data_IF_285312340960
#
_entry.id   IF_285312340960
#
_cell.length_a   1.000
_cell.length_b   1.000
_cell.length_c   1.000
_cell.angle_alpha   90.00
_cell.angle_beta   90.00
_cell.angle_gamma   90.00
#
_symmetry.space_group_name_H-M   'P 1'
#
loop_
_entity.id
_entity.type
_entity.pdbx_description
1 polymer ?
#
# COMPACT_ATOMS: atom_id res chain seq x y z
N UNK A 1 3.44 -3.64 10.99
CA UNK A 1 2.77 -4.46 9.44
C UNK A 1 4.49 -4.93 8.68
N UNK A 2 3.94 -5.68 7.56
CA UNK A 2 5.50 -6.46 7.01
C UNK A 2 4.70 -6.07 5.23
N UNK A 3 4.90 -5.44 4.87
CA UNK A 3 4.83 -4.86 3.69
C UNK A 3 6.31 -5.25 2.51
N UNK A 4 6.47 -4.38 1.87
CA UNK A 4 7.85 -4.66 0.97
C UNK A 4 8.93 -5.02 2.05
N UNK A 5 9.64 -5.46 1.73
CA UNK A 5 10.72 -6.91 2.14
C UNK A 5 12.02 -6.63 1.42
N UNK A 6 12.69 -5.41 1.72
CA UNK A 6 14.08 -5.36 1.01
C UNK A 6 14.77 -6.26 1.66
N UNK A 7 16.46 -6.44 0.82
CA UNK A 7 16.95 -7.17 0.98
C UNK A 7 17.65 -7.41 2.16
N UNK A 8 17.47 -6.12 3.15
CA UNK A 8 18.04 -6.25 4.56
C UNK A 8 17.20 -5.79 5.29
N UNK A 9 16.92 -6.25 6.37
CA UNK A 9 15.47 -5.60 7.56
C UNK A 9 16.30 -3.96 7.97
N UNK A 10 17.22 -3.53 7.62
CA UNK A 10 17.63 -2.55 8.06
C UNK A 10 17.20 -1.25 6.91
N UNK A 11 16.71 -1.87 5.51
CA UNK A 11 16.62 -1.10 4.42
C UNK A 11 14.96 -1.05 4.88
N UNK A 12 14.24 -1.88 5.13
CA UNK A 12 12.62 -2.13 5.70
C UNK A 12 12.79 -1.07 6.96
N UNK A 13 13.65 -0.58 7.54
CA UNK A 13 13.42 0.13 8.92
C UNK A 13 13.58 1.43 8.80
N UNK A 14 14.34 1.88 7.35
CA UNK A 14 14.57 3.30 6.76
C UNK A 14 13.11 3.34 5.89
N UNK A 15 13.13 2.54 4.99
CA UNK A 15 11.40 2.80 4.51
C UNK A 15 10.40 3.26 5.34
N UNK A 16 10.24 2.34 6.33
CA UNK A 16 9.56 2.68 7.27
C UNK A 16 9.74 3.94 7.82
N UNK A 17 10.42 4.43 8.54
CA UNK A 17 10.68 5.96 8.97
C UNK A 17 10.88 6.62 7.93
N UNK A 18 10.74 6.46 6.68
CA UNK A 18 10.80 7.88 5.84
C UNK A 18 9.08 7.98 5.43
N UNK A 19 8.63 6.70 4.82
CA UNK A 19 7.32 6.66 5.25
C UNK A 19 6.56 7.19 6.44
N UNK A 20 7.00 6.82 7.44
CA UNK A 20 6.03 7.65 8.70
C UNK A 20 6.18 9.08 8.27
N UNK A 21 7.21 9.51 8.64
CA UNK A 21 7.62 11.23 8.30
C UNK A 21 7.17 12.00 7.05
N UNK A 22 7.43 11.21 5.82
CA UNK A 22 7.17 12.35 4.98
C UNK A 22 5.58 12.17 4.55
N UNK A 23 5.01 11.13 4.83
CA UNK A 23 3.40 11.00 3.83
C UNK A 23 3.02 12.16 5.08
N UNK A 24 3.34 11.90 6.69
CA UNK A 24 2.16 13.45 7.01
C UNK A 24 2.34 14.32 7.28
N UNK A 25 3.84 14.38 6.75
CA UNK A 25 4.83 15.80 6.19
C UNK A 25 4.07 16.38 5.15
N UNK A 26 4.13 15.68 3.76
CA UNK A 26 3.16 15.79 2.47
C UNK A 26 1.81 16.33 2.76
N UNK A 27 0.91 15.84 3.54
CA UNK A 27 -0.32 15.89 3.80
C UNK A 27 -0.51 17.54 4.50
N UNK A 28 -0.04 17.96 5.22
CA UNK A 28 0.05 19.06 5.81
C UNK A 28 0.37 20.21 5.36
N UNK A 29 1.52 20.36 4.43
CA UNK A 29 2.46 21.08 3.82
C UNK A 29 2.03 21.41 2.24
N UNK A 30 1.95 20.53 1.86
CA UNK A 30 0.85 20.90 0.49
C UNK A 30 -0.38 20.07 0.39
N UNK A 31 -1.41 20.98 0.45
CA UNK A 31 -2.69 20.66 -0.47
C UNK A 31 -2.75 19.93 -1.58
N UNK A 32 -2.94 18.73 -1.36
CA UNK A 32 -2.97 17.62 -2.34
C UNK A 32 -4.65 18.03 -2.76
N UNK A 33 -5.13 17.87 -3.78
CA UNK A 33 -6.54 17.87 -4.17
C UNK A 33 -6.87 16.47 -3.87
N UNK A 34 -7.79 16.41 -3.37
CA UNK A 34 -8.78 15.10 -3.16
C UNK A 34 -9.22 14.10 -4.12
N UNK A 35 -10.02 14.46 -5.23
CA UNK A 35 -10.39 14.27 -6.76
C UNK A 35 -9.10 13.70 -7.05
N UNK A 36 -7.64 14.17 -7.17
CA UNK A 36 -6.73 13.64 -8.20
C UNK A 36 -5.87 12.28 -7.03
N UNK A 37 -5.97 12.56 -5.38
CA UNK A 37 -5.57 11.68 -4.65
C UNK A 37 -6.49 10.23 -5.03
N UNK A 38 -7.71 10.08 -5.37
CA UNK A 38 -9.27 9.08 -5.48
C UNK A 38 -8.32 8.63 -6.49
N UNK A 39 -8.16 9.20 -8.00
CA UNK A 39 -7.86 8.78 -9.18
C UNK A 39 -6.29 7.96 -8.98
N UNK A 40 -5.89 8.81 -8.63
CA UNK A 40 -4.41 7.31 -7.94
C UNK A 40 -4.44 6.31 -7.16
N UNK A 41 -5.82 6.55 -6.66
CA UNK A 41 -5.81 5.16 -5.22
C UNK A 41 -6.70 4.74 -6.59
N UNK A 42 -7.44 4.72 -7.38
CA UNK A 42 -7.99 3.47 -8.24
C UNK A 42 -7.20 2.95 -9.60
N UNK A 43 -6.09 3.83 -8.94
CA UNK A 43 -4.99 3.28 -10.32
C UNK A 43 -4.13 2.21 -9.48
N UNK A 44 -3.70 2.87 -8.31
CA UNK A 44 -3.47 1.88 -7.19
C UNK A 44 -3.81 0.36 -6.74
N UNK A 45 -5.24 0.29 -6.87
CA UNK A 45 -6.01 -1.21 -7.09
C UNK A 45 -5.61 -1.93 -8.19
N UNK A 46 -5.30 -1.41 -9.42
CA UNK A 46 -4.50 -2.80 -10.16
C UNK A 46 -3.60 -2.86 -10.11
N UNK A 47 -2.71 -2.29 -9.44
CA UNK A 47 -1.74 -2.89 -8.32
C UNK A 47 -1.61 -3.88 -7.96
N UNK A 48 -2.91 -3.47 -6.65
CA UNK A 48 -3.44 -4.56 -6.05
C UNK A 48 -3.92 -6.06 -6.37
N UNK A 49 -4.25 -5.77 -7.59
CA UNK A 49 -5.17 -6.70 -8.28
C UNK A 49 -4.11 -7.54 -8.95
N UNK A 50 -3.21 -6.82 -9.38
CA UNK A 50 -2.03 -7.91 -10.45
C UNK A 50 -1.13 -8.16 -9.11
N UNK A 51 -0.55 -7.73 -8.31
CA UNK A 51 0.44 -7.98 -7.52
C UNK A 51 0.28 -8.75 -5.81
N UNK A 52 -0.89 -8.69 -5.66
CA UNK A 52 -1.12 -8.86 -4.72
C UNK A 52 -1.72 -10.79 -5.15
N UNK A 53 -1.36 -11.66 -3.53
CA UNK A 53 -0.27 -11.36 -2.35
C UNK A 53 0.95 -11.47 -3.03
N UNK A 54 1.84 -10.56 -2.50
CA UNK A 54 3.31 -10.43 -2.74
C UNK A 54 3.82 -11.49 -1.44
N UNK A 55 4.32 -12.76 -2.08
CA UNK A 55 5.22 -13.81 -1.24
C UNK A 55 6.44 -13.32 -0.60
N UNK A 56 7.17 -13.17 0.22
CA UNK A 56 8.60 -13.29 0.17
C UNK A 56 9.15 -14.73 0.56
N UNK A 57 10.89 -14.99 0.32
CA UNK A 57 10.86 -15.89 0.64
C UNK A 57 11.40 -16.12 1.62
N UNK A 58 11.46 -15.26 2.83
CA UNK A 58 11.19 -15.14 4.30
C UNK A 58 9.91 -15.76 5.00
N UNK A 59 8.99 -15.07 4.30
CA UNK A 59 7.85 -15.62 4.31
C UNK A 59 6.84 -16.41 3.26
N UNK A 60 6.67 -17.38 2.76
CA UNK A 60 6.42 -18.01 1.59
C UNK A 60 4.89 -18.13 2.21
N UNK A 61 3.45 -17.88 1.51
CA UNK A 61 2.29 -18.06 1.37
C UNK A 61 1.99 -19.70 0.88
N UNK A 62 1.76 -20.47 2.05
CA UNK A 62 1.46 -21.44 1.46
C UNK A 62 0.12 -21.50 0.07
N UNK A 63 -0.06 -22.36 -0.72
CA UNK A 63 -0.68 -22.04 -1.95
C UNK A 63 -2.49 -22.01 -1.59
N UNK A 64 -2.70 -23.06 -0.84
CA UNK A 64 -4.13 -23.02 -0.25
C UNK A 64 -4.81 -21.39 0.34
N UNK A 65 -3.88 -21.02 0.28
CA UNK A 65 -4.01 -19.20 1.14
C UNK A 65 -3.88 -18.30 0.55
N UNK A 66 -3.40 -18.69 -0.63
CA UNK A 66 -2.95 -17.55 -1.99
C UNK A 66 -4.35 -16.53 -2.70
N UNK A 67 -5.08 -17.22 -2.97
CA UNK A 67 -6.33 -17.04 -3.53
C UNK A 67 -7.17 -15.93 -2.48
N UNK A 68 -7.13 -16.33 -1.35
CA UNK A 68 -7.78 -16.13 -0.04
C UNK A 68 -7.24 -15.10 0.44
N UNK A 69 -5.84 -14.67 0.58
CA UNK A 69 -5.62 -13.66 0.86
C UNK A 69 -5.46 -12.14 -0.06
N UNK A 70 -5.23 -12.87 -1.77
CA UNK A 70 -6.03 -11.72 -2.94
C UNK A 70 -6.93 -11.44 -2.83
N UNK A 71 -8.03 -12.30 -2.37
CA UNK A 71 -9.49 -11.77 -2.15
C UNK A 71 -9.55 -10.40 -1.17
N UNK A 72 -8.54 -11.09 -0.15
CA UNK A 72 -8.98 -10.21 1.50
C UNK A 72 -8.18 -8.90 1.13
N UNK A 73 -7.10 -9.06 0.48
CA UNK A 73 -6.14 -7.64 -0.08
C UNK A 73 -7.27 -6.81 -0.71
N UNK A 74 -7.87 -7.26 -1.97
CA UNK A 74 -9.12 -6.56 -2.64
C UNK A 74 -9.77 -5.38 -1.98
N UNK A 75 -10.80 -6.41 -1.04
CA UNK A 75 -11.90 -6.05 -0.54
C UNK A 75 -11.47 -5.00 0.36
N UNK A 76 -10.29 -5.30 1.34
CA UNK A 76 -9.72 -4.48 2.21
C UNK A 76 -9.33 -3.05 1.72
N UNK A 77 -8.68 -3.11 0.51
CA UNK A 77 -8.28 -2.13 -0.19
C UNK A 77 -9.94 -1.30 -0.71
N UNK A 78 -10.85 -2.02 -1.46
CA UNK A 78 -12.27 -0.91 -1.37
C UNK A 78 -12.82 -0.75 -0.38
N UNK A 79 -12.64 -1.49 0.41
CA UNK A 79 -13.29 -1.11 1.63
C UNK A 79 -12.73 0.14 2.75
N UNK A 80 -11.65 0.56 2.27
CA UNK A 80 -10.41 2.20 2.79
C UNK A 80 -11.08 2.89 2.18
N UNK A 81 -11.57 2.33 0.56
CA UNK A 81 -11.90 3.64 -0.64
C UNK A 81 -12.85 3.96 -0.55
N UNK A 82 -13.68 3.39 -0.34
CA UNK A 82 -15.09 3.35 -0.01
C UNK A 82 -15.45 4.62 1.45
N UNK A 83 -15.06 3.54 2.37
CA UNK A 83 -15.11 4.68 3.57
C UNK A 83 -14.11 5.88 3.53
N UNK A 84 -13.22 6.01 2.74
CA UNK A 84 -12.90 7.67 2.25
C UNK A 84 -13.54 8.22 1.88
N UNK A 85 -14.92 7.98 1.26
CA UNK A 85 -15.83 9.13 0.54
C UNK A 85 -17.15 9.60 1.63
N UNK A 86 -16.80 8.71 3.01
CA UNK A 86 -17.83 9.11 4.06
C UNK A 86 -17.33 10.00 5.26
N UNK A 87 -15.97 9.57 4.87
CA UNK A 87 -15.31 10.27 6.41
C UNK A 87 -14.83 12.10 5.98
N UNK A 88 -14.43 12.71 7.27
CA UNK A 88 -14.40 14.14 6.78
C UNK A 88 -13.24 14.07 5.70
N UNK A 89 -13.02 15.40 5.19
CA UNK A 89 -11.84 14.91 3.52
C UNK A 89 -10.28 14.86 3.95
N UNK A 90 -10.20 15.60 5.53
CA UNK A 90 -8.75 15.49 5.73
C UNK A 90 -8.27 13.99 6.62
N UNK A 91 -9.31 13.68 7.08
CA UNK A 91 -9.43 11.84 7.60
C UNK A 91 -8.58 11.23 6.10
N UNK A 92 -9.89 11.14 4.72
CA UNK A 92 -10.00 10.68 4.06
C UNK A 92 -9.01 10.92 3.28
N UNK A 93 -7.89 12.01 2.87
CA UNK A 93 -6.84 12.10 2.40
C UNK A 93 -5.51 11.19 3.13
N UNK A 94 -5.49 11.34 3.88
CA UNK A 94 -4.84 10.07 4.91
C UNK A 94 -4.79 8.37 4.67
N UNK A 95 -6.08 7.90 4.78
CA UNK A 95 -6.48 6.87 4.13
C UNK A 95 -6.33 6.38 2.43
N UNK A 96 -6.21 7.08 1.53
CA UNK A 96 -6.05 7.24 0.22
C UNK A 96 -4.47 7.65 -0.15
N UNK A 97 -3.97 8.12 0.97
CA UNK A 97 -2.19 8.24 0.80
C UNK A 97 -1.83 6.59 1.04
N UNK A 98 -2.54 6.02 2.29
CA UNK A 98 -2.40 4.77 2.93
C UNK A 98 -2.68 3.48 1.92
N UNK A 99 -3.61 3.15 1.53
CA UNK A 99 -3.39 2.38 0.29
C UNK A 99 -2.61 2.85 -0.82
N UNK A 100 -2.77 3.79 -1.33
CA UNK A 100 -1.32 4.52 -2.30
C UNK A 100 0.05 3.83 -2.19
N UNK A 101 0.15 4.42 -1.02
CA UNK A 101 1.72 3.50 0.04
C UNK A 101 1.56 2.07 -0.53
N UNK A 102 0.61 1.56 -0.07
CA UNK A 102 0.48 0.31 -0.10
C UNK A 102 0.55 -0.76 -1.39
N UNK A 103 -0.33 0.29 -2.20
CA UNK A 103 -0.47 -0.53 -3.86
C UNK A 103 1.18 -0.29 -4.30
N UNK A 104 1.74 1.01 -3.79
CA UNK A 104 3.06 1.23 -4.38
C UNK A 104 4.20 0.14 -3.91
N UNK A 105 4.03 -0.66 -2.29
CA UNK A 105 4.86 -1.56 -1.93
C UNK A 105 4.47 -3.08 -2.67
N UNK A 106 3.54 -2.66 -3.24
CA UNK A 106 3.74 -3.95 -4.29
C UNK A 106 4.16 -3.99 -5.78
N UNK A 107 4.63 -3.12 -6.21
CA UNK A 107 4.96 -3.13 -7.38
C UNK A 107 6.45 -3.99 -7.46
N UNK A 108 6.94 -4.53 -8.70
CA UNK A 108 7.66 -5.31 -8.68
C UNK A 108 9.33 -4.99 -8.44
N UNK A 109 9.29 -3.84 -8.31
CA UNK A 109 10.45 -3.28 -8.00
C UNK A 109 11.19 -3.17 -6.43
N UNK A 110 9.85 -3.25 -5.99
CA UNK A 110 10.18 -3.28 -4.16
C UNK A 110 10.02 -4.98 -3.75
N UNK A 111 10.33 -6.17 -4.84
CA UNK A 111 10.13 -7.69 -4.93
C UNK A 111 11.62 -7.79 -4.72
N UNK A 112 12.32 -8.35 -3.84
CA UNK A 112 13.50 -8.50 -4.06
C UNK A 112 14.42 -9.36 -5.26
N UNK A 113 14.68 -9.04 -6.01
CA UNK A 113 15.34 -9.71 -7.04
C UNK A 113 16.60 -11.04 -6.61
N UNK A 114 16.30 -11.72 -6.22
CA UNK A 114 16.99 -12.79 -5.84
C UNK A 114 17.93 -13.48 -6.74
N UNK A 115 18.91 -13.49 -7.14
CA UNK A 115 19.55 -14.99 -7.57
C UNK A 115 20.03 -15.58 -6.42
#
# INVERSE_FOLDING_TARGET
AHGAHAKSSILCYIQSILTFVFVPYFLINIDINFTYLLALSIIGLISVVIYAPAATKKQPIPIKLVKRKKYLSIIMYLLVLILSLIIHPFYAQFMLLGILVESITLLPIFFPKED
#
